data_IF_787703539362
#
_entry.id   IF_787703539362
#
_cell.length_a   1.000
_cell.length_b   1.000
_cell.length_c   1.000
_cell.angle_alpha   90.00
_cell.angle_beta   90.00
_cell.angle_gamma   90.00
#
_symmetry.space_group_name_H-M   'P 1'
#
loop_
_entity.id
_entity.type
_entity.pdbx_description
1 polymer ?
#
# COMPACT_ATOMS: atom_id res chain seq x y z
N UNK A 1 0.57 -10.84 -1.09
CA UNK A 1 0.00 -11.03 0.90
C UNK A 1 -1.02 -9.69 1.39
N UNK A 2 -1.43 -9.72 2.43
CA UNK A 2 -2.41 -8.35 2.71
C UNK A 2 -1.90 -8.22 4.02
N UNK A 3 -1.96 -6.72 3.93
CA UNK A 3 -1.29 -6.06 5.33
C UNK A 3 -2.54 -5.14 5.51
N UNK A 4 -2.74 -5.25 7.40
CA UNK A 4 -3.71 -4.26 7.90
C UNK A 4 -2.99 -3.74 8.43
N UNK A 5 -2.82 -2.33 8.14
CA UNK A 5 -2.62 -0.82 8.98
C UNK A 5 -0.52 -1.22 8.97
N UNK A 6 0.28 -2.08 8.15
CA UNK A 6 1.23 -2.56 8.06
C UNK A 6 2.01 -2.68 6.72
N UNK A 7 2.96 -1.95 6.46
CA UNK A 7 3.45 -1.75 5.03
C UNK A 7 4.11 -3.08 4.65
N UNK A 8 3.78 -3.66 3.16
CA UNK A 8 4.77 -5.22 3.26
C UNK A 8 5.80 -4.81 1.99
N UNK A 9 4.99 -4.17 0.94
CA UNK A 9 6.07 -4.06 -0.46
C UNK A 9 6.83 -2.42 0.29
N UNK A 10 8.29 -2.81 -0.10
CA UNK A 10 9.26 -2.15 0.42
C UNK A 10 9.92 -1.73 -0.49
N UNK A 11 9.78 -0.30 -1.62
CA UNK A 11 10.45 0.02 -2.44
C UNK A 11 12.00 0.73 -2.35
N UNK A 12 12.24 1.65 -3.50
CA UNK A 12 13.41 2.47 -3.21
C UNK A 12 13.03 3.91 -2.85
N UNK A 13 11.45 3.77 -3.01
CA UNK A 13 10.98 5.30 -2.49
C UNK A 13 10.34 5.49 -1.48
N UNK A 14 10.59 6.80 -0.69
CA UNK A 14 9.99 6.86 0.71
C UNK A 14 8.39 6.43 0.96
N UNK A 15 8.40 5.41 2.14
CA UNK A 15 7.12 5.34 2.29
C UNK A 15 6.88 6.39 3.10
N UNK A 16 5.53 7.33 2.88
CA UNK A 16 5.34 8.28 4.01
C UNK A 16 3.63 8.13 4.47
N UNK A 17 2.79 6.56 4.09
CA UNK A 17 1.50 6.71 4.21
C UNK A 17 0.67 7.16 5.43
N UNK A 18 1.73 7.14 6.19
CA UNK A 18 1.64 7.57 8.09
C UNK A 18 1.64 9.26 8.04
N UNK A 19 2.31 9.84 7.18
CA UNK A 19 2.25 11.19 7.22
C UNK A 19 1.69 11.50 6.12
N UNK A 20 0.72 11.21 5.29
CA UNK A 20 0.12 11.87 4.47
C UNK A 20 -1.62 11.57 5.17
N UNK A 21 -1.51 10.67 5.50
CA UNK A 21 -2.85 9.67 6.38
C UNK A 21 -2.61 9.70 7.70
N UNK A 22 -2.25 10.56 8.69
CA UNK A 22 -2.03 10.24 10.39
C UNK A 22 -3.47 9.64 10.89
N UNK A 23 -4.59 9.55 10.58
CA UNK A 23 -5.65 9.51 10.60
C UNK A 23 -6.24 7.84 10.11
N UNK A 24 -5.98 7.37 9.14
CA UNK A 24 -5.98 6.51 8.23
C UNK A 24 -5.44 5.50 9.04
N UNK A 25 -6.02 4.15 8.61
CA UNK A 25 -6.05 2.98 8.38
C UNK A 25 -5.62 1.97 7.20
N UNK A 26 -5.20 1.47 6.91
CA UNK A 26 -5.10 1.01 5.37
C UNK A 26 -4.88 -0.78 5.68
N UNK A 27 -5.53 -1.06 4.10
CA UNK A 27 -5.56 -2.39 4.05
C UNK A 27 -4.47 -2.45 2.76
N UNK A 28 -3.26 -3.08 2.69
CA UNK A 28 -1.98 -3.76 1.28
C UNK A 28 -2.75 -4.78 0.97
N UNK A 29 -2.84 -5.19 -0.39
CA UNK A 29 -2.79 -6.15 -1.40
C UNK A 29 -1.79 -6.21 -1.63
N UNK A 30 -0.52 -6.81 -1.39
CA UNK A 30 0.67 -6.83 -2.17
C UNK A 30 1.07 -8.00 -2.93
N UNK A 31 1.52 -7.67 -3.53
CA UNK A 31 1.86 -8.98 -5.50
C UNK A 31 3.23 -9.01 -5.49
N UNK A 32 4.20 -10.25 -4.95
CA UNK A 32 5.20 -10.33 -5.47
C UNK A 32 5.79 -10.42 -6.16
N UNK A 33 5.43 -9.99 -7.51
CA UNK A 33 6.13 -10.22 -8.74
C UNK A 33 4.87 -10.97 -9.64
N UNK A 34 4.96 -10.70 -11.00
CA UNK A 34 4.28 -11.29 -12.11
C UNK A 34 4.86 -12.33 -12.80
N UNK A 35 6.08 -12.07 -12.99
CA UNK A 35 7.36 -12.60 -14.30
C UNK A 35 8.29 -12.96 -13.63
N UNK A 36 8.29 -13.99 -13.73
CA UNK A 36 9.80 -15.08 -12.99
C UNK A 36 10.89 -14.33 -13.67
N UNK A 37 10.86 -13.24 -14.93
CA UNK A 37 12.31 -13.32 -15.44
C UNK A 37 12.93 -12.15 -15.08
N UNK A 38 12.16 -11.53 -13.78
CA UNK A 38 12.49 -9.77 -13.10
C UNK A 38 12.85 -10.50 -11.38
N UNK A 39 12.92 -11.66 -11.32
CA UNK A 39 12.85 -12.43 -9.94
C UNK A 39 12.28 -10.78 -9.03
N UNK A 40 11.32 -11.01 -9.71
CA UNK A 40 10.20 -10.27 -8.06
C UNK A 40 10.41 -8.65 -8.24
N UNK A 41 10.88 -8.14 -8.95
CA UNK A 41 11.59 -6.75 -9.47
C UNK A 41 10.15 -6.37 -10.13
N UNK A 42 9.45 -6.68 -10.81
CA UNK A 42 8.13 -6.55 -10.87
C UNK A 42 6.67 -6.31 -9.99
N UNK A 43 7.10 -6.36 -8.44
CA UNK A 43 5.89 -6.44 -7.36
C UNK A 43 5.29 -5.29 -8.01
N UNK A 44 3.97 -5.24 -7.35
CA UNK A 44 3.07 -4.17 -7.14
C UNK A 44 2.16 -4.11 -5.57
N UNK A 45 1.99 -2.76 -5.20
CA UNK A 45 0.75 -2.99 -4.24
C UNK A 45 -0.40 -2.33 -4.26
N UNK A 46 -1.21 -2.43 -4.04
CA UNK A 46 -2.41 -1.36 -3.73
C UNK A 46 -2.95 -0.90 -2.30
N UNK A 47 -2.67 -0.39 -1.79
CA UNK A 47 -3.27 0.18 -0.33
C UNK A 47 -4.63 1.37 -0.72
N UNK A 48 -5.38 0.66 0.42
CA UNK A 48 -6.74 1.02 0.61
C UNK A 48 -6.98 2.03 1.38
N UNK A 49 -6.70 2.86 1.75
CA UNK A 49 -6.88 4.02 2.81
C UNK A 49 -8.21 4.53 3.57
N UNK A 50 -8.56 4.25 4.34
CA UNK A 50 -9.87 4.59 5.00
C UNK A 50 -9.67 5.38 6.39
N UNK A 51 -10.72 6.60 6.60
CA UNK A 51 -11.22 7.26 7.74
C UNK A 51 -11.73 6.80 8.73
N UNK A 52 -12.52 6.96 9.66
CA UNK A 52 -13.98 6.88 10.49
C UNK A 52 -14.12 8.46 10.62
N UNK A 53 -15.31 8.93 9.82
CA UNK A 53 -15.82 10.25 10.08
C UNK A 53 -17.26 9.82 10.45
N UNK A 54 -17.43 10.44 11.91
CA UNK A 54 -19.04 10.75 12.21
C UNK A 54 -19.74 9.06 12.39
N UNK A 55 -18.33 7.63 13.04
CA UNK A 55 -19.11 6.42 13.18
C UNK A 55 -18.70 5.50 11.77
N UNK A 56 -18.70 6.71 10.17
CA UNK A 56 -18.41 6.08 9.47
C UNK A 56 -17.21 5.52 8.51
N UNK A 57 -17.13 4.75 8.43
CA UNK A 57 -15.75 4.08 7.34
C UNK A 57 -15.63 4.37 6.28
N UNK A 58 -14.75 5.61 5.50
CA UNK A 58 -14.94 6.05 4.12
C UNK A 58 -13.46 5.74 3.68
N UNK A 59 -13.58 5.45 2.36
CA UNK A 59 -12.44 5.42 1.67
C UNK A 59 -12.13 6.96 1.35
N UNK A 60 -10.75 7.21 1.61
CA UNK A 60 -9.95 8.19 1.40
C UNK A 60 -9.04 8.13 0.90
N UNK A 61 -8.30 7.04 0.40
CA UNK A 61 -7.50 6.91 -0.52
C UNK A 61 -6.93 5.74 -1.30
N UNK A 62 -6.66 5.74 -2.18
CA UNK A 62 -6.40 4.18 -3.26
C UNK A 62 -4.85 4.99 -3.47
N UNK A 63 -4.04 3.79 -3.17
CA UNK A 63 -1.90 4.34 -3.05
C UNK A 63 -2.03 3.07 -3.78
N UNK A 64 -1.28 3.13 -5.15
CA UNK A 64 -0.57 2.40 -6.28
C UNK A 64 1.04 2.41 -5.69
N UNK A 65 1.32 1.39 -5.45
CA UNK A 65 3.31 1.47 -5.17
C UNK A 65 3.53 -0.04 -5.90
N UNK A 66 4.71 0.48 -6.65
CA UNK A 66 5.61 -0.49 -7.34
C UNK A 66 7.07 -0.74 -8.02
N UNK A 67 7.97 -1.47 -7.58
CA UNK A 67 9.13 -1.14 -8.02
C UNK A 67 9.62 -0.05 -8.73
N UNK A 68 10.21 0.42 -8.56
CA UNK A 68 11.07 1.44 -9.42
C UNK A 68 12.75 1.70 -9.88
N UNK A 69 13.05 1.69 -10.66
CA UNK A 69 14.71 1.62 -10.95
C UNK A 69 14.90 2.62 -10.82
#
# INVERSE_FOLDING_TARGET
MIGNNIVIGKGNTLENIHEVYPNGVFVEFHFTGFDEQYDGMDWKSLCLVFEQQGGLWRLVGIVHDQWTT
#
